data_IF_418215197340
#
_entry.id   IF_418215197340
#
_cell.length_a   1.000
_cell.length_b   1.000
_cell.length_c   1.000
_cell.angle_alpha   90.00
_cell.angle_beta   90.00
_cell.angle_gamma   90.00
#
_symmetry.space_group_name_H-M   'P 1'
#
loop_
_entity.id
_entity.type
_entity.pdbx_description
1 polymer ?
#
# COMPACT_ATOMS: atom_id res chain seq x y z
N UNK A 1 -14.29 43.70 -5.45
CA UNK A 1 -13.91 43.58 -4.18
C UNK A 1 -13.23 41.97 -4.55
N UNK A 2 -12.55 41.86 -3.77
CA UNK A 2 -11.94 40.56 -3.52
C UNK A 2 -12.42 39.86 -2.15
N UNK A 3 -12.34 38.63 -2.10
CA UNK A 3 -13.15 37.96 -1.34
C UNK A 3 -12.14 37.23 0.10
N UNK A 4 -12.29 37.79 1.34
CA UNK A 4 -11.93 37.68 2.57
C UNK A 4 -11.69 36.33 2.89
N UNK A 5 -10.39 35.95 3.12
CA UNK A 5 -9.23 35.10 3.71
C UNK A 5 -9.51 33.24 3.69
N UNK A 6 -9.47 33.01 2.80
CA UNK A 6 -8.48 31.36 3.24
C UNK A 6 -7.93 31.31 4.61
N UNK A 7 -8.03 30.68 5.69
CA UNK A 7 -7.25 30.47 6.36
C UNK A 7 -5.98 29.52 5.97
N UNK A 8 -4.54 30.01 6.26
CA UNK A 8 -3.60 28.96 5.68
C UNK A 8 -3.62 27.60 6.33
N UNK A 9 -3.21 27.16 4.95
CA UNK A 9 -3.37 25.65 5.21
C UNK A 9 -1.94 25.05 6.72
N UNK A 10 -2.60 24.67 7.80
CA UNK A 10 -2.01 24.15 8.58
C UNK A 10 -1.06 23.37 8.05
N UNK A 11 0.67 23.34 8.64
CA UNK A 11 1.42 22.46 8.13
C UNK A 11 1.30 21.45 9.01
N UNK A 12 1.22 20.11 8.30
CA UNK A 12 1.22 18.77 8.75
C UNK A 12 1.63 18.50 10.31
N UNK A 13 0.97 18.15 10.89
CA UNK A 13 2.01 18.14 12.60
C UNK A 13 3.10 16.83 11.98
N UNK A 14 4.63 17.87 12.34
CA UNK A 14 5.93 17.03 12.02
C UNK A 14 5.47 15.70 13.10
N UNK A 15 5.73 14.73 12.50
CA UNK A 15 5.74 13.23 13.44
C UNK A 15 7.38 13.11 13.70
N UNK A 16 7.52 13.32 15.37
CA UNK A 16 8.63 13.42 15.61
C UNK A 16 8.45 12.08 16.16
N UNK A 17 9.63 10.74 15.22
CA UNK A 17 9.33 9.60 15.52
C UNK A 17 10.79 9.67 16.80
N UNK A 18 10.19 9.91 18.02
CA UNK A 18 11.60 9.75 19.34
C UNK A 18 12.32 9.04 19.10
N UNK A 19 13.72 8.92 18.84
CA UNK A 19 14.18 7.97 18.65
C UNK A 19 14.74 7.07 19.81
N UNK A 20 14.49 6.10 20.16
CA UNK A 20 14.74 5.09 21.49
C UNK A 20 16.20 5.24 21.53
N UNK A 21 16.32 5.72 23.04
CA UNK A 21 17.67 6.27 23.28
C UNK A 21 19.12 5.18 22.95
N UNK A 22 20.02 5.72 22.71
CA UNK A 22 21.26 5.04 22.28
C UNK A 22 22.25 4.80 23.41
N UNK A 23 22.31 3.53 23.84
CA UNK A 23 23.48 3.45 24.50
C UNK A 23 24.68 3.78 23.27
N UNK A 24 25.24 4.66 24.54
CA UNK A 24 26.80 5.14 23.77
C UNK A 24 27.56 3.99 22.47
N UNK A 25 27.06 4.94 21.07
CA UNK A 25 28.18 4.62 20.31
C UNK A 25 27.52 5.99 19.19
N UNK A 26 28.55 6.78 19.19
CA UNK A 26 28.98 8.33 18.88
C UNK A 26 28.30 8.40 17.79
N UNK A 27 28.19 10.00 17.71
CA UNK A 27 27.43 10.54 17.19
C UNK A 27 27.53 11.49 15.43
N UNK A 28 28.52 9.77 14.99
CA UNK A 28 28.64 9.67 14.07
C UNK A 28 27.54 9.21 12.96
N UNK A 29 27.17 7.78 13.33
CA UNK A 29 25.72 6.87 12.99
C UNK A 29 24.46 7.73 12.73
N UNK A 30 23.86 9.12 13.41
CA UNK A 30 22.78 9.72 13.28
C UNK A 30 23.33 10.55 11.78
N UNK A 31 24.16 11.13 11.93
CA UNK A 31 24.37 12.29 10.30
C UNK A 31 24.20 11.23 9.19
N UNK A 32 24.59 9.99 9.55
CA UNK A 32 25.16 8.87 8.06
C UNK A 32 23.52 8.39 8.24
N UNK A 33 23.32 7.81 9.27
CA UNK A 33 21.59 7.63 8.94
C UNK A 33 20.50 8.06 8.14
N UNK A 34 20.84 9.82 8.75
CA UNK A 34 19.59 10.65 7.90
C UNK A 34 20.20 11.10 6.61
N UNK A 35 21.56 11.43 6.14
CA UNK A 35 21.79 11.11 4.71
C UNK A 35 21.17 9.79 4.05
N UNK A 36 21.66 8.35 4.34
CA UNK A 36 20.94 7.27 4.19
C UNK A 36 19.81 7.14 3.82
N UNK A 37 18.80 7.93 4.78
CA UNK A 37 17.37 8.25 4.69
C UNK A 37 17.11 9.25 3.59
N UNK A 38 17.58 10.24 3.41
CA UNK A 38 17.50 11.13 2.89
C UNK A 38 17.81 10.56 1.07
N UNK A 39 18.70 9.90 0.88
CA UNK A 39 19.53 9.46 -0.51
C UNK A 39 18.37 8.08 -0.90
N UNK A 40 17.54 7.57 0.09
CA UNK A 40 16.63 6.36 0.39
C UNK A 40 15.35 7.23 -0.68
N UNK A 41 15.17 8.46 0.44
CA UNK A 41 13.80 8.75 0.14
C UNK A 41 14.21 9.51 -1.20
N UNK A 42 15.12 10.14 -1.84
CA UNK A 42 15.78 10.46 -3.09
C UNK A 42 15.36 9.80 -4.41
N UNK A 43 16.49 8.62 -3.61
CA UNK A 43 15.87 7.77 -5.08
C UNK A 43 14.97 7.02 -5.01
N UNK A 44 13.90 6.60 -4.33
CA UNK A 44 12.47 5.95 -4.24
C UNK A 44 11.80 7.31 -5.36
N UNK A 45 11.85 8.62 -4.53
CA UNK A 45 11.56 9.27 -5.44
C UNK A 45 11.51 9.47 -7.19
N UNK A 46 13.04 9.44 -7.27
CA UNK A 46 13.15 9.06 -8.91
C UNK A 46 12.84 8.01 -9.50
N UNK A 47 12.81 6.82 -8.84
CA UNK A 47 12.74 5.32 -9.30
C UNK A 47 10.68 5.58 -9.64
N UNK A 48 10.09 6.32 -8.55
CA UNK A 48 8.82 6.17 -8.95
C UNK A 48 8.50 7.55 -9.87
N UNK A 49 9.29 8.40 -10.25
CA UNK A 49 8.44 10.01 -10.93
C UNK A 49 9.33 9.25 -12.65
N UNK A 50 10.46 9.23 -12.31
CA UNK A 50 11.81 9.43 -13.33
C UNK A 50 12.03 7.65 -13.93
N UNK A 51 11.88 7.31 -13.38
CA UNK A 51 12.41 5.06 -14.04
C UNK A 51 11.33 4.46 -13.39
N UNK A 52 10.12 5.25 -13.74
CA UNK A 52 8.70 4.25 -13.86
C UNK A 52 8.78 2.73 -14.36
N UNK A 53 9.52 2.63 -15.55
CA UNK A 53 10.04 1.57 -15.66
C UNK A 53 10.62 0.74 -15.66
N UNK A 54 11.73 1.26 -14.91
CA UNK A 54 12.30 0.01 -13.86
C UNK A 54 11.84 -0.40 -13.13
N UNK A 55 10.84 0.34 -11.87
CA UNK A 55 10.57 -0.38 -11.12
C UNK A 55 10.47 -1.62 -10.74
N UNK A 56 9.44 -2.56 -11.90
CA UNK A 56 9.41 -3.52 -11.76
C UNK A 56 11.02 -4.50 -11.43
N UNK A 57 11.40 -4.16 -11.95
CA UNK A 57 13.42 -4.79 -12.27
C UNK A 57 14.00 -4.45 -10.89
N UNK A 58 13.89 -3.66 -10.30
CA UNK A 58 14.49 -2.81 -8.61
C UNK A 58 13.34 -3.49 -7.99
N UNK A 59 12.47 -3.77 -7.70
CA UNK A 59 11.33 -4.70 -7.31
C UNK A 59 11.82 -6.21 -7.23
N UNK A 60 11.87 -6.47 -8.19
CA UNK A 60 12.33 -7.82 -8.41
C UNK A 60 13.66 -8.10 -8.19
N UNK A 61 14.82 -7.19 -7.98
CA UNK A 61 16.30 -7.41 -7.76
C UNK A 61 15.91 -7.65 -6.27
N UNK A 62 15.14 -6.09 -5.97
CA UNK A 62 15.39 -6.46 -4.09
C UNK A 62 14.65 -7.35 -3.45
N UNK A 63 13.38 -7.85 -4.00
CA UNK A 63 12.74 -9.17 -3.17
C UNK A 63 13.12 -10.70 -3.93
N UNK A 64 14.96 -10.72 -4.41
CA UNK A 64 15.18 -11.48 -4.80
C UNK A 64 13.99 -12.50 -5.72
N UNK A 65 13.20 -12.20 -6.40
CA UNK A 65 12.22 -12.60 -7.28
C UNK A 65 11.17 -12.38 -6.54
N UNK A 66 10.66 -11.90 -5.15
CA UNK A 66 9.58 -12.56 -5.15
C UNK A 66 8.60 -11.44 -4.61
N UNK A 67 8.77 -10.47 -4.74
CA UNK A 67 7.70 -9.61 -5.55
C UNK A 67 6.31 -9.46 -5.44
N UNK A 68 6.32 -9.97 -7.17
CA UNK A 68 5.17 -10.53 -7.50
C UNK A 68 3.94 -11.49 -6.78
N UNK A 69 5.30 -12.65 -6.06
CA UNK A 69 4.54 -12.95 -5.33
C UNK A 69 3.87 -12.34 -3.46
N UNK A 70 4.65 -11.79 -3.23
CA UNK A 70 4.43 -10.77 -1.74
C UNK A 70 3.08 -10.23 -2.21
N UNK A 71 2.84 -9.71 -3.42
CA UNK A 71 1.73 -8.77 -3.85
C UNK A 71 0.66 -9.71 -3.96
N UNK A 72 0.91 -11.02 -4.03
CA UNK A 72 -0.28 -11.59 -4.77
C UNK A 72 -0.56 -12.76 -3.14
N UNK A 73 0.00 -12.62 -2.45
CA UNK A 73 -0.62 -12.77 -1.12
C UNK A 73 -2.09 -12.46 -0.68
N UNK A 74 -1.89 -11.21 -0.75
CA UNK A 74 -3.67 -10.37 -0.79
C UNK A 74 -4.69 -10.81 -1.37
N UNK A 75 -4.54 -11.62 -2.41
CA UNK A 75 -5.70 -12.13 -3.11
C UNK A 75 -6.43 -13.28 -2.30
N UNK A 76 -6.02 -14.08 -1.92
CA UNK A 76 -6.93 -15.03 -0.53
C UNK A 76 -7.97 -14.45 0.33
N UNK A 77 -7.53 -13.05 0.56
CA UNK A 77 -8.21 -12.77 1.46
C UNK A 77 -9.67 -11.61 1.12
N UNK A 78 -9.36 -11.31 -0.46
CA UNK A 78 -10.77 -10.73 -1.09
C UNK A 78 -12.17 -11.18 -1.29
N UNK A 79 -12.89 -10.53 -0.66
CA UNK A 79 -13.95 -11.52 -0.89
C UNK A 79 -15.03 -10.94 -2.68
N UNK A 80 -16.17 -11.52 -2.42
CA UNK A 80 -16.63 -11.66 -4.15
C UNK A 80 -17.22 -10.27 -3.88
N UNK A 81 -17.22 -9.73 -4.98
CA UNK A 81 -17.28 -8.10 -5.63
C UNK A 81 -16.15 -7.52 -6.12
N UNK A 82 -16.51 -6.02 -5.91
CA UNK A 82 -15.74 -4.91 -6.89
C UNK A 82 -14.32 -4.76 -5.58
N UNK A 83 -13.25 -4.94 -6.36
CA UNK A 83 -12.08 -4.76 -5.25
C UNK A 83 -11.47 -3.01 -5.97
N UNK A 84 -10.99 -2.09 -4.73
CA UNK A 84 -10.55 -0.86 -4.76
C UNK A 84 -8.86 -1.29 -4.41
N UNK A 85 -8.29 -1.23 -5.62
CA UNK A 85 -6.03 -0.93 -5.65
C UNK A 85 -5.73 0.16 -5.87
N UNK A 86 -5.68 0.36 -4.40
CA UNK A 86 -4.94 1.69 -3.81
C UNK A 86 -3.61 1.91 -4.33
N UNK A 87 -2.50 2.94 -4.61
CA UNK A 87 -1.40 3.40 -5.70
C UNK A 87 -1.14 1.79 -6.57
N UNK A 88 -2.13 1.54 -7.40
CA UNK A 88 -1.87 0.18 -8.55
C UNK A 88 -0.42 0.14 -9.06
N UNK A 89 0.54 1.66 -9.08
CA UNK A 89 1.42 1.30 -9.30
C UNK A 89 1.74 0.91 -11.16
N UNK A 90 2.44 -0.41 -11.49
CA UNK A 90 2.34 -0.74 -12.78
C UNK A 90 0.97 -1.68 -13.24
N UNK A 91 0.41 -1.44 -12.75
CA UNK A 91 -0.83 -2.35 -12.80
C UNK A 91 -0.58 -4.17 -12.57
N UNK A 92 0.25 -4.61 -12.37
CA UNK A 92 0.43 -5.92 -12.22
C UNK A 92 -0.73 -6.82 -11.06
N UNK A 93 -0.66 -6.13 -10.35
CA UNK A 93 -1.73 -6.71 -9.28
C UNK A 93 -3.16 -6.80 -9.43
N UNK A 94 -3.37 -5.50 -9.97
CA UNK A 94 -4.79 -5.50 -11.32
C UNK A 94 -5.18 -6.39 -11.96
N UNK A 95 -3.96 -6.78 -12.46
CA UNK A 95 -3.85 -7.87 -13.75
C UNK A 95 -4.66 -9.29 -13.00
N UNK A 96 -3.62 -9.49 -11.77
CA UNK A 96 -4.04 -10.97 -11.19
C UNK A 96 -5.21 -11.30 -10.71
N UNK A 97 -6.02 -10.02 -9.76
CA UNK A 97 -6.93 -10.05 -9.52
C UNK A 97 -8.03 -10.30 -10.56
N UNK A 98 -8.34 -10.18 -11.53
CA UNK A 98 -8.85 -9.53 -12.55
C UNK A 98 -8.76 -11.33 -13.61
N UNK A 99 -7.86 -11.20 -13.29
CA UNK A 99 -7.46 -12.97 -14.08
C UNK A 99 -8.31 -13.83 -12.98
N UNK A 100 -8.55 -13.34 -12.02
CA UNK A 100 -9.13 -14.29 -11.00
C UNK A 100 -10.62 -14.15 -10.36
N UNK A 101 -10.97 -13.28 -11.31
CA UNK A 101 -12.39 -13.34 -11.72
C UNK A 101 -13.37 -11.30 -10.80
N UNK A 102 -11.93 -11.05 -10.00
CA UNK A 102 -12.59 -9.84 -9.58
C UNK A 102 -12.95 -8.55 -10.12
N UNK A 103 -13.79 -7.80 -10.40
CA UNK A 103 -13.79 -6.64 -10.85
C UNK A 103 -12.99 -5.44 -10.15
N UNK A 104 -11.79 -5.38 -10.90
CA UNK A 104 -10.70 -3.86 -9.93
C UNK A 104 -11.20 -2.81 -10.41
N UNK A 105 -11.03 -1.67 -9.49
CA UNK A 105 -10.70 -0.29 -10.26
C UNK A 105 -9.24 0.29 -9.32
N UNK A 106 -8.49 0.43 -10.16
CA UNK A 106 -7.06 0.57 -9.71
C UNK A 106 -6.62 2.32 -9.74
N UNK A 107 -6.53 2.59 -8.57
CA UNK A 107 -6.32 4.17 -8.90
C UNK A 107 -4.87 4.30 -7.90
N UNK A 108 -4.12 5.60 -9.13
CA UNK A 108 -2.71 5.78 -8.37
C UNK A 108 -2.46 7.75 -8.82
N UNK A 109 -1.26 8.33 -8.04
CA UNK A 109 -1.36 9.81 -7.94
C UNK A 109 -0.28 9.35 -9.30
N UNK A 110 -0.04 8.82 -9.58
CA UNK A 110 1.23 9.13 -10.60
C UNK A 110 0.63 8.39 -11.68
N UNK A 111 0.67 9.74 -13.01
CA UNK A 111 0.42 9.13 -14.32
C UNK A 111 1.08 8.37 -14.91
N UNK A 112 2.50 8.70 -15.00
CA UNK A 112 3.61 7.90 -15.20
C UNK A 112 3.41 6.02 -15.25
N UNK A 113 2.54 6.09 -13.99
CA UNK A 113 2.65 4.49 -13.51
C UNK A 113 1.39 3.76 -14.26
N UNK A 114 -0.08 5.07 -14.44
CA UNK A 114 -1.17 4.99 -14.96
C UNK A 114 -0.88 4.58 -16.50
N UNK A 115 0.19 5.58 -17.08
CA UNK A 115 0.48 4.96 -18.60
C UNK A 115 1.05 3.45 -19.05
N UNK A 116 1.99 3.33 -17.76
CA UNK A 116 2.48 1.96 -17.86
C UNK A 116 1.34 0.73 -17.83
N UNK A 117 1.02 0.75 -16.64
CA UNK A 117 -0.72 0.30 -16.04
C UNK A 117 -1.70 -0.42 -17.48
N UNK A 118 -1.87 0.65 -18.28
CA UNK A 118 -3.09 0.95 -19.26
C UNK A 118 -2.19 0.34 -20.43
N UNK A 119 -1.07 0.18 -20.95
CA UNK A 119 -0.22 -0.06 -21.77
C UNK A 119 -0.02 -1.42 -21.34
N UNK A 120 0.45 -2.01 -20.29
CA UNK A 120 0.16 -3.60 -19.69
C UNK A 120 -1.33 -4.73 -19.98
N UNK A 121 -2.21 -3.88 -19.58
CA UNK A 121 -3.98 -4.04 -20.15
C UNK A 121 -4.24 -4.43 -21.13
N UNK A 122 -3.80 -3.62 -22.14
CA UNK A 122 -4.07 -3.52 -23.70
C UNK A 122 -2.82 -4.63 -24.80
N UNK A 123 -1.62 -4.78 -23.71
CA UNK A 123 -0.59 -5.78 -24.63
C UNK A 123 -1.67 -7.64 -23.94
N UNK A 124 -1.99 -7.40 -22.87
CA UNK A 124 -2.52 -8.67 -22.67
C UNK A 124 -4.02 -8.89 -22.98
N UNK A 125 -4.52 -7.87 -23.14
CA UNK A 125 -5.97 -8.18 -24.73
C UNK A 125 -5.79 -8.11 -25.42
N UNK A 126 -4.11 -7.97 -26.38
CA UNK A 126 -4.19 -8.50 -27.43
C UNK A 126 -3.55 -9.44 -27.72
N UNK A 127 -2.79 -10.15 -26.52
CA UNK A 127 -2.37 -12.07 -26.45
C UNK A 127 -3.60 -12.73 -26.28
N UNK A 128 -4.54 -11.99 -26.38
CA UNK A 128 -5.93 -13.63 -25.73
C UNK A 128 -5.92 -14.04 -24.69
N UNK A 129 -4.99 -13.39 -23.88
CA UNK A 129 -4.98 -14.00 -22.46
C UNK A 129 -5.97 -14.00 -21.96
N UNK A 130 -6.94 -14.65 -20.68
CA UNK A 130 -8.14 -14.59 -20.50
C UNK A 130 -7.95 -13.86 -19.49
N UNK A 131 -8.85 -12.04 -19.37
CA UNK A 131 -8.96 -11.68 -18.06
C UNK A 131 -9.73 -11.88 -17.10
N UNK A 132 -10.02 -13.32 -17.16
CA UNK A 132 -11.18 -13.74 -16.18
C UNK A 132 -12.71 -13.01 -16.51
N UNK A 133 -13.50 -13.66 -15.66
CA UNK A 133 -15.38 -13.08 -16.21
C UNK A 133 -15.39 -11.98 -15.55
N UNK A 134 -14.52 -11.23 -15.04
CA UNK A 134 -14.50 -10.01 -14.47
C UNK A 134 -13.95 -8.56 -15.35
N UNK A 135 -13.68 -8.88 -16.39
CA UNK A 135 -13.19 -7.91 -17.17
C UNK A 135 -11.87 -7.43 -17.26
N UNK A 136 -11.50 -6.28 -17.74
CA UNK A 136 -10.25 -5.36 -17.53
C UNK A 136 -10.45 -4.75 -16.62
N UNK A 137 -9.24 -4.24 -15.49
CA UNK A 137 -9.18 -3.37 -15.13
C UNK A 137 -9.56 -1.80 -14.86
N UNK A 138 -10.55 -1.84 -13.97
CA UNK A 138 -10.22 0.23 -14.58
C UNK A 138 -9.38 0.97 -13.87
N UNK A 139 -8.83 1.98 -14.68
CA UNK A 139 -7.76 3.00 -14.05
C UNK A 139 -8.28 4.61 -13.92
N UNK A 140 -8.13 4.70 -12.56
CA UNK A 140 -8.55 6.01 -12.20
C UNK A 140 -7.10 6.83 -11.57
N UNK A 141 -6.48 7.81 -12.36
CA UNK A 141 -5.14 8.57 -11.50
C UNK A 141 -6.59 9.96 -10.37
N UNK A 142 -6.20 8.93 -9.21
CA UNK A 142 -6.73 9.66 -8.33
C UNK A 142 -6.00 9.73 -6.57
N UNK A 143 -6.03 10.80 -6.07
CA UNK A 143 -5.53 11.07 -4.52
C UNK A 143 -6.61 9.68 -3.43
N UNK A 144 -5.67 9.06 -2.88
CA UNK A 144 -6.35 8.49 -1.92
C UNK A 144 -7.56 9.10 -0.96
N UNK A 145 -6.60 10.45 -0.54
CA UNK A 145 -7.65 10.69 0.30
C UNK A 145 -8.68 11.71 0.32
N UNK A 146 -9.31 11.33 -1.05
CA UNK A 146 -9.85 12.44 -1.91
C UNK A 146 -10.47 11.38 -2.88
N UNK A 147 -11.28 10.21 -2.62
CA UNK A 147 -11.73 9.19 -3.60
C UNK A 147 -12.97 9.31 -4.41
N UNK A 148 -12.72 9.40 -5.57
CA UNK A 148 -14.16 10.31 -6.09
C UNK A 148 -15.12 8.88 -6.72
N UNK A 149 -15.31 7.97 -5.60
CA UNK A 149 -16.18 7.07 -5.61
C UNK A 149 -17.44 7.39 -5.02
N UNK A 150 -18.53 6.53 -4.87
CA UNK A 150 -19.31 6.98 -4.04
C UNK A 150 -19.60 5.96 -2.42
N UNK A 151 -20.55 6.66 -1.26
CA UNK A 151 -19.56 5.37 -0.27
C UNK A 151 -20.28 3.71 -0.98
N UNK A 152 -19.94 2.84 -0.06
CA UNK A 152 -19.91 1.28 -0.10
C UNK A 152 -20.32 0.85 -1.40
N UNK A 153 -19.49 1.57 -2.55
CA UNK A 153 -19.34 0.78 -3.76
C UNK A 153 -18.48 -0.41 -3.62
N UNK A 154 -17.48 -0.62 -2.83
CA UNK A 154 -16.43 -1.36 -2.98
C UNK A 154 -16.67 -2.62 -1.95
N UNK A 155 -16.64 -3.76 -2.03
CA UNK A 155 -16.31 -5.14 -1.57
C UNK A 155 -15.03 -4.82 -0.50
N UNK A 156 -14.31 -4.51 -1.31
CA UNK A 156 -12.95 -4.43 -0.92
C UNK A 156 -11.96 -3.38 -1.19
N UNK A 157 -11.12 -3.33 -0.62
CA UNK A 157 -9.77 -2.39 -1.08
C UNK A 157 -8.67 -3.27 -0.63
N UNK A 158 -7.10 -3.09 -1.48
CA UNK A 158 -5.67 -3.69 -0.79
C UNK A 158 -5.20 -2.14 -1.59
N UNK A 159 -3.75 -2.14 -0.72
CA UNK A 159 -3.04 -1.52 -0.94
C UNK A 159 -1.74 -2.84 -0.41
N UNK A 160 -0.72 -2.81 -1.85
CA UNK A 160 1.10 -2.94 -1.70
C UNK A 160 1.89 -2.32 -1.25
N UNK A 161 2.75 -2.55 -0.46
CA UNK A 161 3.91 -1.62 -0.28
C UNK A 161 3.39 -0.43 -0.53
N UNK A 162 2.83 0.31 0.38
CA UNK A 162 2.25 2.11 0.28
C UNK A 162 2.81 2.63 1.44
N UNK A 163 3.02 3.90 0.40
CA UNK A 163 3.85 4.72 0.66
C UNK A 163 3.23 5.73 2.37
N UNK A 164 3.67 7.00 2.44
CA UNK A 164 3.30 7.73 3.57
C UNK A 164 1.69 7.82 3.89
N UNK A 165 1.53 7.73 2.81
CA UNK A 165 -0.17 7.94 2.57
C UNK A 165 -1.20 6.94 3.86
N UNK A 166 -0.29 5.99 3.76
CA UNK A 166 -1.16 5.29 5.08
C UNK A 166 -1.10 5.33 6.22
N UNK A 167 -0.64 6.39 6.82
CA UNK A 167 -0.34 6.98 7.69
C UNK A 167 -1.53 8.06 8.17
N UNK A 168 -2.07 8.65 7.43
CA UNK A 168 -3.02 9.70 7.43
C UNK A 168 -4.18 9.21 7.37
N UNK A 169 -4.88 9.86 8.48
CA UNK A 169 -6.10 10.26 8.99
C UNK A 169 -7.55 10.03 8.38
N UNK A 170 -7.24 10.77 7.16
CA UNK A 170 -7.96 11.35 5.46
C UNK A 170 -8.35 10.10 4.39
N UNK A 171 -7.21 9.40 4.41
CA UNK A 171 -6.35 7.93 3.95
C UNK A 171 -7.78 6.95 4.37
N UNK A 172 -7.74 6.59 5.90
CA UNK A 172 -8.98 5.68 6.56
C UNK A 172 -10.39 6.23 6.17
N UNK A 173 -10.59 7.42 6.63
CA UNK A 173 -11.60 7.92 6.18
C UNK A 173 -12.38 7.87 4.74
N UNK A 174 -11.65 8.30 3.84
CA UNK A 174 -11.92 8.14 2.56
C UNK A 174 -12.41 6.23 2.12
N UNK A 175 -11.13 5.69 2.71
CA UNK A 175 -11.50 4.37 2.46
C UNK A 175 -12.46 3.58 2.79
N UNK A 176 -12.96 4.04 4.21
CA UNK A 176 -13.82 3.26 5.34
C UNK A 176 -14.90 3.87 4.21
N UNK A 177 -15.33 5.51 3.95
CA UNK A 177 -16.12 5.66 3.37
C UNK A 177 -16.80 4.94 1.74
N UNK A 178 -15.74 4.29 1.25
CA UNK A 178 -15.69 3.96 0.13
C UNK A 178 -15.90 2.10 -0.22
N UNK A 179 -15.71 1.26 1.43
CA UNK A 179 -16.16 0.52 1.44
C UNK A 179 -17.20 0.42 1.98
N UNK A 180 -18.14 -1.06 1.09
CA UNK A 180 -19.18 -1.01 1.73
C UNK A 180 -19.30 -1.76 3.49
N UNK A 181 -20.64 -1.74 4.54
CA UNK A 181 -20.74 -2.72 5.53
C UNK A 181 -19.98 -4.18 5.17
N UNK A 182 -19.28 -4.14 6.18
CA UNK A 182 -18.31 -5.34 6.35
C UNK A 182 -17.67 -5.46 5.47
N UNK A 183 -17.19 -4.58 4.38
CA UNK A 183 -15.97 -4.38 3.17
C UNK A 183 -14.61 -4.38 4.12
N UNK A 184 -13.82 -5.06 3.46
CA UNK A 184 -12.74 -5.43 4.13
C UNK A 184 -11.43 -4.36 2.97
N UNK A 185 -10.69 -3.75 4.09
CA UNK A 185 -9.26 -3.21 3.65
C UNK A 185 -8.13 -4.19 3.62
N UNK A 186 -7.64 -4.60 2.83
CA UNK A 186 -6.11 -5.89 2.91
C UNK A 186 -4.92 -5.02 2.76
N UNK A 187 -4.01 -4.47 3.89
CA UNK A 187 -2.90 -3.78 3.58
C UNK A 187 -1.60 -4.97 3.48
N UNK A 188 -0.75 -4.73 2.70
CA UNK A 188 1.07 -5.06 2.42
C UNK A 188 1.60 -4.45 3.20
N UNK A 189 1.82 -4.26 3.67
CA UNK A 189 2.99 -2.95 4.59
C UNK A 189 4.50 -3.09 3.81
N UNK A 190 4.40 -5.04 4.47
CA UNK A 190 6.16 -4.96 4.44
C UNK A 190 6.13 -6.89 3.87
N UNK A 191 7.10 -7.21 3.33
CA UNK A 191 7.87 -8.59 2.91
C UNK A 191 9.02 -8.41 3.81
N UNK A 192 9.55 -10.01 4.39
CA UNK A 192 11.01 -9.89 4.34
C UNK A 192 11.22 -11.33 4.16
N UNK A 193 12.36 -11.28 3.70
CA UNK A 193 12.59 -12.98 3.55
C UNK A 193 13.35 -13.40 4.96
N UNK A 194 12.89 -14.91 5.30
CA UNK A 194 12.95 -15.37 5.91
C UNK A 194 13.79 -15.50 6.70
N UNK A 195 15.46 -15.22 6.37
CA UNK A 195 16.47 -15.33 6.95
C UNK A 195 16.46 -13.38 8.22
N UNK A 196 15.75 -12.67 7.79
CA UNK A 196 15.54 -11.50 8.26
C UNK A 196 14.13 -11.33 8.85
N UNK A 197 13.18 -12.34 8.04
CA UNK A 197 12.06 -12.23 9.06
C UNK A 197 12.12 -12.56 10.74
N UNK A 198 13.10 -13.23 10.94
CA UNK A 198 12.78 -13.89 12.61
C UNK A 198 13.23 -12.82 13.33
N UNK A 199 13.80 -11.26 12.78
CA UNK A 199 14.44 -10.28 13.88
C UNK A 199 13.54 -9.14 13.28
N UNK A 200 12.17 -9.13 12.65
CA UNK A 200 11.76 -7.81 12.28
C UNK A 200 10.02 -8.09 12.36
N UNK A 201 9.71 -9.36 12.19
CA UNK A 201 8.04 -9.84 12.53
C UNK A 201 8.05 -10.46 13.59
N UNK A 202 6.90 -9.67 14.08
CA UNK A 202 6.17 -10.02 15.62
C UNK A 202 6.59 -11.49 15.55
N UNK A 203 6.50 -12.30 16.42
CA UNK A 203 6.03 -13.89 16.81
C UNK A 203 4.89 -13.85 16.71
N UNK A 204 4.49 -15.32 16.50
CA UNK A 204 2.87 -15.38 16.50
C UNK A 204 1.99 -15.65 17.28
N UNK A 205 0.68 -14.91 18.00
CA UNK A 205 0.04 -14.39 19.22
C UNK A 205 0.43 -12.75 19.38
N UNK A 206 1.79 -12.75 19.04
CA UNK A 206 1.86 -10.88 19.85
C UNK A 206 1.22 -10.16 18.78
N UNK A 207 -0.35 -9.70 19.34
CA UNK A 207 -0.64 -8.74 18.88
C UNK A 207 -0.07 -7.32 18.58
N UNK A 208 1.35 -6.97 18.90
CA UNK A 208 1.63 -5.84 19.50
C UNK A 208 3.19 -5.63 19.26
N UNK A 209 4.33 -5.89 18.43
CA UNK A 209 5.24 -6.44 18.70
C UNK A 209 5.80 -4.87 18.55
N UNK A 210 5.39 -3.85 17.69
CA UNK A 210 6.17 -2.18 17.31
C UNK A 210 5.17 -1.58 17.87
N UNK A 211 5.47 -0.05 18.22
CA UNK A 211 5.04 1.04 18.72
C UNK A 211 3.99 1.38 17.09
N UNK A 212 4.74 1.77 16.24
CA UNK A 212 4.12 2.20 14.92
C UNK A 212 3.30 1.18 14.35
N UNK A 213 2.89 -0.06 14.65
CA UNK A 213 1.77 -0.74 14.24
C UNK A 213 0.72 -0.80 15.42
N UNK A 214 0.99 -0.23 16.60
CA UNK A 214 -0.02 -0.07 17.46
C UNK A 214 -0.68 1.05 17.20
N UNK A 215 -0.07 2.10 16.39
CA UNK A 215 -0.95 3.81 16.42
C UNK A 215 -1.34 3.46 15.18
N UNK A 216 -0.78 2.43 13.96
CA UNK A 216 -1.73 2.30 12.98
C UNK A 216 -3.26 1.87 13.03
N UNK A 217 -2.75 0.79 13.83
CA UNK A 217 -3.90 0.06 14.15
C UNK A 217 -5.38 0.99 15.08
N UNK A 218 -4.72 1.88 15.96
CA UNK A 218 -5.66 2.50 17.03
C UNK A 218 -6.15 3.34 15.73
N UNK A 219 -5.15 4.01 14.89
CA UNK A 219 -6.39 5.26 13.75
C UNK A 219 -7.06 4.50 13.41
N UNK A 220 -6.66 3.26 13.00
CA UNK A 220 -8.03 2.64 12.08
C UNK A 220 -9.19 2.32 12.82
N UNK A 221 -9.27 1.88 13.83
CA UNK A 221 -9.82 1.04 14.99
C UNK A 221 -10.80 2.66 15.34
N UNK A 222 -10.20 3.77 15.10
CA UNK A 222 -11.33 5.25 15.44
C UNK A 222 -11.83 5.34 14.60
N UNK A 223 -11.32 5.07 13.20
CA UNK A 223 -11.99 5.57 11.87
C UNK A 223 -13.39 4.33 11.33
N UNK A 224 -13.54 3.49 12.52
CA UNK A 224 -14.44 2.45 12.34
C UNK A 224 -14.11 1.22 11.61
N UNK A 225 -12.88 0.50 11.85
CA UNK A 225 -12.20 -0.07 11.41
C UNK A 225 -12.41 -1.82 12.74
N UNK A 226 -12.34 -2.95 12.20
CA UNK A 226 -11.77 -4.06 13.19
C UNK A 226 -10.96 -3.96 12.46
N UNK A 227 -9.65 -4.20 13.47
CA UNK A 227 -8.12 -4.63 12.81
C UNK A 227 -7.44 -5.65 13.33
N UNK A 228 -7.26 -6.55 12.38
CA UNK A 228 -5.88 -8.02 13.11
C UNK A 228 -5.05 -7.97 11.94
N UNK A 229 -3.46 -8.43 12.53
CA UNK A 229 -2.42 -8.70 11.66
C UNK A 229 -2.56 -9.83 11.24
N UNK A 230 -1.53 -10.42 10.60
CA UNK A 230 -1.46 -11.88 9.93
C UNK A 230 -0.43 -11.92 9.35
N UNK A 231 0.53 -12.86 9.63
CA UNK A 231 1.60 -13.07 9.17
C UNK A 231 1.49 -14.73 8.00
N UNK A 232 1.69 -14.24 6.21
CA UNK A 232 1.78 -15.39 5.92
C UNK A 232 2.79 -15.80 5.12
N UNK A 233 2.92 -17.26 5.76
CA UNK A 233 4.42 -17.85 5.40
C UNK A 233 4.52 -18.14 4.22
N UNK A 234 5.81 -18.10 3.67
CA UNK A 234 6.81 -18.62 2.34
C UNK A 234 7.76 -19.46 2.70
N UNK A 235 7.81 -19.88 1.10
CA UNK A 235 9.42 -21.08 1.70
C UNK A 235 10.54 -20.46 1.48
N UNK A 236 10.68 -19.41 1.11
CA UNK A 236 11.67 -18.28 1.22
C UNK A 236 11.46 -16.76 2.22
N UNK A 237 10.09 -16.44 2.44
CA UNK A 237 10.00 -15.32 3.18
C UNK A 237 9.26 -15.20 3.94
N UNK A 238 8.06 -14.34 4.63
CA UNK A 238 7.64 -13.80 5.45
C UNK A 238 6.67 -12.41 4.75
N UNK A 239 5.37 -12.81 4.74
CA UNK A 239 4.53 -11.36 4.46
C UNK A 239 3.64 -10.64 5.63
N UNK A 240 3.64 -9.99 6.03
CA UNK A 240 2.96 -8.80 7.08
C UNK A 240 1.59 -8.21 6.42
N UNK A 241 0.23 -9.09 6.46
CA UNK A 241 -0.59 -8.47 6.29
C UNK A 241 -1.31 -7.49 6.82
N UNK A 242 -1.78 -6.57 6.93
CA UNK A 242 -3.26 -6.09 8.15
C UNK A 242 -4.72 -5.94 7.58
N UNK A 243 -5.27 -6.50 8.09
CA UNK A 243 -6.65 -7.03 7.85
C UNK A 243 -7.86 -6.47 8.62
N UNK A 244 -8.37 -5.27 7.89
CA UNK A 244 -9.05 -4.26 8.34
C UNK A 244 -10.87 -4.51 7.82
N UNK A 245 -11.90 -4.62 8.39
CA UNK A 245 -13.11 -5.25 8.38
C UNK A 245 -13.77 -3.43 8.58
N UNK A 246 -14.53 -3.05 7.67
CA UNK A 246 -15.52 -2.21 8.13
C UNK A 246 -16.58 -2.59 9.03
N UNK A 247 -16.70 -1.75 10.83
CA UNK A 247 -17.67 -2.19 11.15
C UNK A 247 -19.23 -1.71 10.62
#
# INVERSE_FOLDING_TARGET
MPDPAKPPIDPSPEFHIEPVAPGLAGKFSTWAASALTALLRFAFHLLYHQLAFSYDAVAWIVSAGEWAEWRRSVIPYLPPGRVLEIAHGTGTLSLNMAARGHPVTGIDLSPAMGKIARAKILRRRRSAADLGSAGEPGLVQADVQRLPFPAGVFAAATATFPADFLFQRSTFQAVHRALRPGGKWIILPTAFPEWFAKRWLPDEGTTTSGGIWRALIRNMEECGFRVRLEIVRRPRSRVLLILAEKK
#
